data_IF_664830376350
#
_entry.id   IF_664830376350
#
_cell.length_a   1.000
_cell.length_b   1.000
_cell.length_c   1.000
_cell.angle_alpha   90.00
_cell.angle_beta   90.00
_cell.angle_gamma   90.00
#
_symmetry.space_group_name_H-M   'P 1'
#
loop_
_entity.id
_entity.type
_entity.pdbx_description
1 polymer ?
#
# COMPACT_ATOMS: atom_id res chain seq x y z
N UNK A 1 -4.63 12.37 -12.16
CA UNK A 1 -6.80 11.48 -12.69
C UNK A 1 -7.40 11.90 -11.28
N UNK A 2 -8.39 12.42 -11.26
CA UNK A 2 -9.52 13.33 -10.28
C UNK A 2 -10.59 11.98 -10.25
N UNK A 3 -10.30 10.98 -9.01
CA UNK A 3 -10.81 10.04 -8.77
C UNK A 3 -12.31 10.76 -8.05
N UNK A 4 -13.12 11.21 -9.11
CA UNK A 4 -14.65 11.45 -8.56
C UNK A 4 -15.40 10.42 -7.75
N UNK A 5 -16.76 10.77 -7.36
CA UNK A 5 -17.36 9.38 -7.17
C UNK A 5 -17.74 8.20 -8.97
N UNK A 6 -18.23 9.65 -9.89
CA UNK A 6 -18.43 8.57 -11.07
C UNK A 6 -17.27 7.35 -11.32
N UNK A 7 -15.73 8.48 -11.75
CA UNK A 7 -14.97 7.08 -11.60
C UNK A 7 -15.05 5.86 -10.72
N UNK A 8 -15.53 6.07 -9.74
CA UNK A 8 -15.19 5.06 -8.88
C UNK A 8 -16.59 4.16 -9.44
N UNK A 9 -17.79 4.49 -9.45
CA UNK A 9 -18.65 4.00 -10.16
C UNK A 9 -18.98 3.34 -11.15
N UNK A 10 -17.87 3.62 -12.13
CA UNK A 10 -17.58 3.01 -13.43
C UNK A 10 -17.01 1.89 -13.11
N UNK A 11 -15.86 1.49 -12.22
CA UNK A 11 -15.10 0.70 -11.62
C UNK A 11 -16.18 -0.59 -10.77
N UNK A 12 -16.84 0.18 -9.99
CA UNK A 12 -16.74 -1.17 -9.03
C UNK A 12 -18.43 -1.74 -9.73
N UNK A 13 -19.46 -0.83 -10.35
CA UNK A 13 -20.46 -1.39 -10.99
C UNK A 13 -20.19 -2.64 -12.08
N UNK A 14 -19.25 -2.62 -13.34
CA UNK A 14 -19.12 -4.23 -13.80
C UNK A 14 -19.14 -4.97 -12.91
N UNK A 15 -18.47 -4.90 -11.50
CA UNK A 15 -17.59 -5.99 -10.91
C UNK A 15 -19.04 -6.46 -9.64
N UNK A 16 -20.30 -5.79 -9.93
CA UNK A 16 -21.93 -6.14 -9.57
C UNK A 16 -21.44 -5.67 -7.58
N UNK A 17 -20.55 -4.61 -7.74
CA UNK A 17 -20.87 -3.81 -6.45
C UNK A 17 -21.26 -2.05 -7.16
N UNK A 18 -22.42 -2.03 -6.30
CA UNK A 18 -23.10 -0.48 -7.02
C UNK A 18 -23.11 -0.23 -4.91
N UNK A 19 -22.20 0.95 -5.03
CA UNK A 19 -22.12 1.83 -3.89
C UNK A 19 -22.96 2.52 -3.62
N UNK A 20 -24.10 2.55 -2.52
CA UNK A 20 -25.09 3.73 -1.35
C UNK A 20 -24.16 4.94 -1.69
N UNK A 21 -22.86 4.95 -1.24
CA UNK A 21 -22.59 6.18 -0.71
C UNK A 21 -20.89 6.27 -0.47
N UNK A 22 -20.27 7.29 -1.04
CA UNK A 22 -19.17 7.43 -1.30
C UNK A 22 -18.25 8.32 -0.38
N UNK A 23 -17.04 8.43 0.59
CA UNK A 23 -16.68 9.03 0.90
C UNK A 23 -15.00 8.99 1.20
N UNK A 24 -14.56 10.38 0.72
CA UNK A 24 -13.05 10.34 0.55
C UNK A 24 -12.25 10.22 2.33
N UNK A 25 -11.62 9.18 2.08
CA UNK A 25 -11.06 8.94 3.79
C UNK A 25 -9.38 9.55 3.56
N UNK A 26 -8.47 9.24 2.68
CA UNK A 26 -7.42 9.62 3.00
C UNK A 26 -6.31 10.05 1.58
N UNK A 27 -6.03 10.89 1.58
CA UNK A 27 -5.02 11.26 0.26
C UNK A 27 -4.20 11.40 0.68
N UNK A 28 -3.22 9.31 0.39
CA UNK A 28 -1.86 9.37 0.75
C UNK A 28 -0.91 9.45 -0.57
N UNK A 29 0.63 9.19 -0.02
CA UNK A 29 1.39 9.91 -1.15
C UNK A 29 1.54 8.46 -2.18
N UNK A 30 0.93 7.67 -1.51
CA UNK A 30 1.06 5.76 -2.36
C UNK A 30 -0.18 5.60 -3.28
N UNK A 31 -1.01 5.74 -1.96
CA UNK A 31 -2.56 5.57 -2.14
C UNK A 31 -4.04 6.25 -2.36
N UNK A 32 -4.91 6.39 -2.49
CA UNK A 32 -6.02 7.35 -2.22
C UNK A 32 -7.06 6.39 -1.19
N UNK A 33 -8.06 6.68 -0.37
CA UNK A 33 -8.58 5.47 0.60
C UNK A 33 -10.20 6.12 0.47
N UNK A 34 -10.95 5.62 0.11
CA UNK A 34 -12.41 5.58 0.49
C UNK A 34 -13.20 4.68 1.40
N UNK A 35 -13.82 5.54 2.41
CA UNK A 35 -15.20 4.46 2.82
C UNK A 35 -16.50 4.38 1.74
N UNK A 36 -16.33 3.48 1.35
CA UNK A 36 -17.80 2.90 0.43
C UNK A 36 -18.97 2.29 1.46
N UNK A 37 -20.13 2.62 1.12
CA UNK A 37 -21.23 2.09 2.10
C UNK A 37 -22.09 1.31 1.45
N UNK A 38 -22.67 0.06 1.66
CA UNK A 38 -23.51 -0.95 0.41
C UNK A 38 -24.29 -1.29 1.90
N UNK A 39 -25.53 -1.59 1.58
CA UNK A 39 -26.62 -2.35 2.22
C UNK A 39 -26.18 -2.23 4.06
N UNK A 40 -26.08 -0.84 4.93
CA UNK A 40 -25.48 -0.69 5.97
C UNK A 40 -24.90 -1.38 6.07
N UNK A 41 -23.51 -1.68 5.40
CA UNK A 41 -22.16 -2.23 5.63
C UNK A 41 -21.23 -0.98 5.13
N UNK A 42 -20.21 -0.99 5.25
CA UNK A 42 -18.80 -0.18 5.41
C UNK A 42 -17.85 -1.15 4.91
N UNK A 43 -16.89 -0.59 3.94
CA UNK A 43 -15.95 -1.18 3.13
C UNK A 43 -15.13 -0.22 3.02
N UNK A 44 -13.00 -0.48 3.07
CA UNK A 44 -12.66 0.27 2.78
C UNK A 44 -12.36 -0.01 0.60
N UNK A 45 -12.31 1.33 -0.01
CA UNK A 45 -11.80 1.13 -1.61
C UNK A 45 -10.23 1.60 -1.25
N UNK A 46 -8.62 1.21 -2.32
CA UNK A 46 -7.92 1.82 -2.00
C UNK A 46 -7.82 1.82 -3.53
N UNK A 47 -7.65 2.77 -3.72
CA UNK A 47 -6.55 3.09 -5.81
C UNK A 47 -4.99 3.28 -5.24
N UNK A 48 -4.31 2.55 -6.14
CA UNK A 48 -2.86 2.66 -5.93
C UNK A 48 -2.50 3.86 -7.04
N UNK A 49 -1.33 4.45 -6.60
CA UNK A 49 -0.47 5.08 -7.73
C UNK A 49 0.16 4.49 -8.47
N UNK A 50 0.21 4.53 -10.02
CA UNK A 50 1.02 3.84 -10.48
C UNK A 50 2.47 4.86 -10.77
N UNK A 51 3.56 4.51 -10.50
CA UNK A 51 5.21 5.41 -10.70
C UNK A 51 5.69 4.30 -11.76
N UNK A 52 5.42 5.19 -12.66
CA UNK A 52 6.73 4.31 -13.77
C UNK A 52 8.12 4.38 -13.29
N UNK A 53 8.72 4.92 -12.49
CA UNK A 53 9.77 4.41 -11.68
C UNK A 53 9.89 3.86 -10.50
N UNK A 54 8.77 3.02 -10.48
CA UNK A 54 8.52 1.80 -9.23
C UNK A 54 8.33 0.78 -9.83
N UNK A 55 8.98 -0.08 -10.52
CA UNK A 55 8.50 -1.91 -10.45
C UNK A 55 7.83 -2.21 -9.70
N UNK A 56 7.60 -1.77 -8.60
CA UNK A 56 6.39 -2.29 -7.26
C UNK A 56 5.24 -2.11 -7.36
N UNK A 57 4.43 -3.54 -7.53
CA UNK A 57 2.81 -3.57 -7.48
C UNK A 57 2.66 -3.72 -5.98
N UNK A 58 2.49 -2.20 -5.70
CA UNK A 58 1.71 -2.29 -4.66
C UNK A 58 0.53 -2.73 -3.86
N UNK A 59 -0.27 -2.69 -5.12
CA UNK A 59 -1.43 -3.46 -4.70
C UNK A 59 -1.30 -5.25 -4.30
N UNK A 60 -0.40 -5.96 -5.71
CA UNK A 60 -0.30 -7.09 -5.54
C UNK A 60 0.97 -7.40 -4.10
N UNK A 61 1.59 -6.52 -3.89
CA UNK A 61 2.17 -6.84 -2.60
C UNK A 61 1.04 -7.22 -1.34
N UNK A 62 0.20 -6.14 -1.04
CA UNK A 62 -0.91 -6.29 -0.37
C UNK A 62 -1.52 -7.07 -0.42
N UNK A 63 -2.08 -7.77 -1.31
CA UNK A 63 -3.32 -8.69 -1.77
C UNK A 63 -2.05 -9.95 -0.84
N UNK A 64 -1.25 -10.02 -1.84
CA UNK A 64 -0.37 -11.15 -1.00
C UNK A 64 -0.09 -11.38 0.37
N UNK A 65 0.15 -10.27 1.05
CA UNK A 65 0.28 -10.35 2.35
C UNK A 65 -1.04 -10.40 3.21
N UNK A 66 -2.21 -9.93 2.88
CA UNK A 66 -3.51 -10.23 3.66
C UNK A 66 -3.79 -11.66 3.26
N UNK A 67 -3.67 -12.07 2.03
CA UNK A 67 -3.98 -13.64 1.87
C UNK A 67 -2.76 -14.68 3.08
N UNK A 68 -1.85 -13.93 3.31
CA UNK A 68 -1.08 -14.84 3.72
C UNK A 68 -1.50 -14.70 5.26
N UNK A 69 -1.50 -13.77 5.92
CA UNK A 69 -2.35 -13.31 7.54
C UNK A 69 -3.83 -14.09 7.67
N UNK A 70 -4.70 -14.18 6.44
CA UNK A 70 -5.91 -14.73 6.13
C UNK A 70 -5.88 -16.17 6.34
N UNK A 71 -4.83 -16.82 5.30
CA UNK A 71 -4.57 -18.32 5.37
C UNK A 71 -3.65 -18.62 6.76
N UNK A 72 -2.96 -18.24 7.74
CA UNK A 72 -2.52 -18.04 8.94
C UNK A 72 -3.39 -17.96 10.19
N UNK A 73 -4.90 -17.42 9.53
CA UNK A 73 -5.59 -17.98 10.53
C UNK A 73 -5.82 -15.96 11.79
N UNK A 74 -4.98 -15.47 10.94
CA UNK A 74 -5.41 -13.98 11.76
C UNK A 74 -7.21 -13.03 11.03
N UNK A 75 -7.37 -13.37 12.14
CA UNK A 75 -9.01 -12.52 12.49
C UNK A 75 -9.41 -11.04 12.16
N UNK A 76 -8.16 -10.06 12.85
CA UNK A 76 -8.25 -8.84 12.54
C UNK A 76 -7.52 -8.08 11.26
N UNK A 77 -7.88 -8.79 10.37
CA UNK A 77 -7.12 -8.00 8.68
C UNK A 77 -8.08 -7.54 8.33
N UNK A 78 -8.03 -6.96 6.71
CA UNK A 78 -8.85 -6.80 6.04
C UNK A 78 -9.13 -7.53 5.24
N UNK A 79 -9.88 -8.17 4.82
CA UNK A 79 -10.62 -9.14 3.94
C UNK A 79 -10.49 -8.53 2.28
N UNK A 80 -9.97 -9.33 1.42
CA UNK A 80 -9.70 -8.50 0.19
C UNK A 80 -11.45 -8.98 -0.72
N UNK A 81 -12.24 -8.06 -1.22
CA UNK A 81 -13.80 -8.34 -1.28
C UNK A 81 -13.69 -8.79 -3.15
N UNK A 82 -13.01 -7.39 -3.85
CA UNK A 82 -12.85 -7.03 -5.23
C UNK A 82 -11.46 -6.86 -5.43
N UNK A 83 -11.07 -6.98 -5.76
CA UNK A 83 -9.96 -6.42 -6.73
C UNK A 83 -9.79 -6.05 -8.41
N UNK A 84 -8.68 -5.05 -8.84
CA UNK A 84 -8.86 -5.34 -10.56
C UNK A 84 -6.65 -4.60 -10.58
N UNK A 85 -6.29 -5.59 -11.08
CA UNK A 85 -4.89 -5.40 -11.26
C UNK A 85 -4.21 -4.39 -12.19
N UNK A 86 -5.27 -4.11 -13.36
CA UNK A 86 -4.91 -3.37 -14.01
C UNK A 86 -5.21 -1.94 -13.67
N UNK A 87 -6.55 -1.58 -13.28
CA UNK A 87 -6.70 -0.57 -12.61
C UNK A 87 -6.27 -0.27 -11.55
N UNK A 88 -5.51 -0.87 -10.61
CA UNK A 88 -4.62 -0.93 -9.50
C UNK A 88 -5.65 -0.66 -8.18
N UNK A 89 -6.87 -1.05 -8.32
CA UNK A 89 -7.46 -0.78 -7.07
C UNK A 89 -8.39 -2.14 -6.48
N UNK A 90 -8.70 -2.34 -4.61
CA UNK A 90 -9.19 -2.98 -4.43
C UNK A 90 -9.73 -2.48 -3.25
N UNK A 91 -11.03 -3.34 -3.37
CA UNK A 91 -12.34 -2.81 -2.19
C UNK A 91 -11.74 -4.25 -1.26
N UNK A 92 -11.64 -3.88 0.18
CA UNK A 92 -10.90 -4.84 0.98
C UNK A 92 -12.93 -4.46 2.31
N UNK A 93 -12.76 -5.35 3.25
CA UNK A 93 -13.70 -5.72 4.41
C UNK A 93 -13.53 -4.41 4.90
N UNK A 94 -14.29 -3.23 6.02
CA UNK A 94 -13.76 -2.49 7.00
C UNK A 94 -13.85 -3.37 8.07
N UNK A 95 -12.63 -2.41 8.81
CA UNK A 95 -12.28 -2.89 9.93
C UNK A 95 -12.66 -1.83 10.85
N UNK A 96 -13.50 -1.97 12.55
CA UNK A 96 -14.15 -1.28 12.94
C UNK A 96 -12.82 -1.08 14.09
N UNK A 97 -12.42 0.63 14.53
CA UNK A 97 -11.49 0.83 15.28
C UNK A 97 -11.24 2.24 15.53
N UNK A 98 -10.96 2.30 16.79
CA UNK A 98 -10.85 4.06 17.25
C UNK A 98 -9.47 4.58 17.10
N UNK A 99 -9.27 5.71 16.97
CA UNK A 99 -7.41 6.22 17.00
C UNK A 99 -7.06 5.92 18.22
N UNK A 100 -5.56 5.53 18.56
CA UNK A 100 -5.44 5.85 19.75
C UNK A 100 -4.71 7.05 19.85
N UNK A 101 -5.14 8.20 20.73
CA UNK A 101 -4.65 9.42 21.39
C UNK A 101 -4.03 9.51 22.10
N UNK A 102 -4.04 8.26 22.71
CA UNK A 102 -2.60 8.26 24.10
C UNK A 102 -1.97 6.90 24.28
N UNK A 103 -1.06 6.74 23.67
CA UNK A 103 -0.06 5.35 23.70
C UNK A 103 -0.54 4.84 25.29
N UNK A 104 -0.48 3.59 25.56
CA UNK A 104 0.03 2.86 26.75
C UNK A 104 0.40 2.01 26.80
N UNK A 105 0.77 0.82 28.39
CA UNK A 105 1.43 -0.09 28.35
C UNK A 105 0.47 -1.59 27.33
N UNK A 106 -0.30 -1.31 28.10
CA UNK A 106 -1.80 -2.24 26.97
C UNK A 106 -1.12 -2.08 25.62
N UNK A 107 -1.55 -0.82 24.87
CA UNK A 107 -0.76 -0.97 23.82
C UNK A 107 0.50 -1.88 22.69
N UNK A 108 1.30 -1.68 23.84
CA UNK A 108 2.27 -1.90 23.60
C UNK A 108 2.56 -3.32 23.30
N UNK A 109 1.80 -3.81 24.69
CA UNK A 109 1.81 -5.59 24.36
C UNK A 109 1.09 -5.90 23.54
N UNK A 110 -0.19 -5.42 22.85
CA UNK A 110 -1.02 -6.15 22.16
C UNK A 110 -0.13 -5.79 20.61
N UNK A 111 0.63 -5.13 20.46
CA UNK A 111 1.29 -4.41 19.26
C UNK A 111 2.32 -6.03 19.28
N UNK A 112 3.31 -5.83 20.20
CA UNK A 112 4.38 -6.99 20.61
C UNK A 112 3.58 -8.05 20.20
N UNK A 113 2.84 -8.67 21.37
CA UNK A 113 2.10 -9.93 20.49
C UNK A 113 1.31 -10.18 19.50
N UNK A 114 0.96 -9.46 18.52
CA UNK A 114 0.57 -9.05 17.25
C UNK A 114 2.01 -9.43 15.99
N UNK A 115 2.99 -8.79 16.94
CA UNK A 115 4.24 -8.94 15.98
C UNK A 115 5.25 -10.15 16.28
N UNK A 116 4.87 -11.41 17.69
CA UNK A 116 5.05 -12.42 17.47
C UNK A 116 4.08 -13.44 16.70
N UNK A 117 2.45 -13.04 16.93
CA UNK A 117 2.20 -14.07 16.10
C UNK A 117 2.92 -13.94 14.49
N UNK A 118 2.77 -12.63 14.20
CA UNK A 118 3.53 -12.61 12.24
C UNK A 118 4.98 -13.38 12.32
N UNK A 119 5.53 -13.41 13.55
CA UNK A 119 6.51 -14.00 13.13
C UNK A 119 6.51 -15.85 12.93
N UNK A 120 5.50 -16.61 13.49
CA UNK A 120 5.03 -17.69 13.17
C UNK A 120 4.81 -17.84 11.71
N UNK A 121 3.97 -16.76 10.63
CA UNK A 121 3.93 -16.89 9.72
C UNK A 121 5.42 -17.30 8.92
N UNK A 122 6.62 -17.08 9.10
CA UNK A 122 7.58 -17.19 8.47
C UNK A 122 7.82 -19.11 7.95
N UNK A 123 7.70 -20.01 8.52
CA UNK A 123 7.22 -21.06 8.35
C UNK A 123 6.24 -21.41 7.11
N UNK A 124 5.60 -20.74 6.99
CA UNK A 124 4.62 -20.72 5.62
C UNK A 124 5.35 -21.18 4.51
N UNK A 125 4.84 -21.56 3.30
CA UNK A 125 5.37 -21.81 1.98
C UNK A 125 5.05 -20.44 1.31
N UNK A 126 3.92 -19.74 1.64
CA UNK A 126 3.24 -18.31 1.28
C UNK A 126 4.32 -17.05 1.71
N UNK A 127 5.48 -17.25 2.07
CA UNK A 127 6.14 -16.27 2.41
C UNK A 127 6.99 -15.74 1.62
N UNK A 128 7.17 -17.28 0.89
CA UNK A 128 8.01 -16.77 -0.64
C UNK A 128 7.41 -16.37 -1.44
N UNK A 129 5.78 -15.31 -1.32
CA UNK A 129 4.98 -14.75 -2.52
C UNK A 129 5.03 -13.26 -2.06
N UNK A 130 5.62 -13.10 -1.06
CA UNK A 130 5.95 -11.81 -0.41
C UNK A 130 6.79 -11.33 -0.63
N UNK A 131 7.13 -10.16 -1.47
CA UNK A 131 8.09 -9.53 -1.87
C UNK A 131 8.81 -8.38 -0.70
N UNK A 132 10.17 -8.50 -0.82
CA UNK A 132 11.03 -7.84 -0.03
C UNK A 132 10.61 -6.12 -0.12
N UNK A 133 10.57 -5.80 1.45
CA UNK A 133 10.17 -3.84 1.75
C UNK A 133 11.16 -3.75 0.25
N UNK A 134 10.61 -2.39 -0.02
CA UNK A 134 11.50 -1.69 -1.37
C UNK A 134 12.91 -1.12 -0.67
N UNK A 135 13.26 -1.36 0.23
CA UNK A 135 14.16 -0.74 1.32
C UNK A 135 15.00 -1.52 1.74
N UNK A 136 14.93 -3.30 1.76
CA UNK A 136 15.37 -4.13 2.28
C UNK A 136 16.95 -4.56 1.90
N UNK A 137 17.72 -4.19 2.54
CA UNK A 137 19.12 -4.95 2.59
C UNK A 137 19.56 -5.58 3.02
N UNK A 138 20.14 -6.64 2.79
CA UNK A 138 20.38 -8.43 3.25
C UNK A 138 22.08 -7.72 3.91
N UNK A 139 22.84 -7.20 3.08
CA UNK A 139 24.50 -7.13 2.73
C UNK A 139 24.41 -5.39 2.25
N UNK A 140 26.10 -5.32 2.92
CA UNK A 140 26.56 -3.91 2.33
C UNK A 140 26.29 -3.51 0.45
N UNK A 141 26.35 -4.57 -0.16
CA UNK A 141 26.12 -4.19 -1.37
C UNK A 141 24.84 -4.70 -2.10
N UNK A 142 24.13 -4.53 -1.54
CA UNK A 142 22.57 -3.99 -1.82
C UNK A 142 22.00 -2.86 -1.08
N UNK A 143 22.78 -2.70 -0.27
CA UNK A 143 22.74 -1.30 0.48
C UNK A 143 23.26 -0.11 -0.77
N UNK A 144 24.60 -0.13 -1.12
CA UNK A 144 25.11 0.46 -2.38
C UNK A 144 24.40 0.15 -3.54
N UNK A 145 23.72 -0.81 -3.98
CA UNK A 145 23.02 -1.03 -5.18
C UNK A 145 21.94 -0.09 -4.92
N UNK A 146 21.28 0.12 -3.85
CA UNK A 146 19.93 1.09 -3.71
C UNK A 146 20.23 2.55 -3.74
N UNK A 147 21.19 2.80 -2.79
CA UNK A 147 21.96 4.18 -3.54
C UNK A 147 21.72 4.35 -4.86
N UNK A 148 22.90 4.18 -5.27
CA UNK A 148 22.95 4.07 -7.11
C UNK A 148 21.88 3.86 -7.86
N UNK A 149 21.33 3.56 -7.78
CA UNK A 149 19.52 2.97 -8.24
C UNK A 149 18.78 4.65 -7.62
N UNK A 150 18.91 5.19 -6.89
CA UNK A 150 18.28 6.27 -6.44
C UNK A 150 18.78 7.32 -6.96
N UNK A 151 19.97 7.69 -6.99
CA UNK A 151 20.97 8.80 -7.33
C UNK A 151 20.72 8.62 -8.99
N UNK A 152 20.43 7.57 -9.63
CA UNK A 152 20.20 7.38 -11.20
C UNK A 152 18.78 7.66 -11.36
N UNK A 153 17.73 7.62 -10.66
CA UNK A 153 16.56 7.96 -10.28
C UNK A 153 16.74 9.61 -10.78
N UNK A 154 17.16 9.93 -9.44
CA UNK A 154 17.14 11.87 -9.02
C UNK A 154 17.91 12.15 -10.57
N UNK A 155 18.58 11.50 -10.68
CA UNK A 155 19.33 12.27 -12.44
C UNK A 155 18.43 12.59 -13.43
N UNK A 156 17.97 11.51 -13.45
CA UNK A 156 16.74 10.93 -14.63
C UNK A 156 15.75 12.42 -14.23
N UNK A 157 14.91 12.75 -12.96
CA UNK A 157 13.93 13.30 -12.39
C UNK A 157 14.70 14.39 -12.62
N UNK A 158 15.66 15.12 -12.00
CA UNK A 158 16.55 16.14 -12.58
C UNK A 158 16.32 16.67 -13.84
N UNK A 159 17.20 15.68 -14.65
CA UNK A 159 17.31 15.92 -16.54
C UNK A 159 15.75 16.52 -16.93
N UNK A 160 14.95 15.89 -16.41
CA UNK A 160 13.16 16.28 -16.78
C UNK A 160 12.88 18.23 -16.04
N UNK A 161 13.75 18.30 -15.11
CA UNK A 161 13.42 20.17 -14.19
C UNK A 161 14.79 20.61 -15.09
N UNK A 162 14.65 21.39 -16.36
CA UNK A 162 15.76 22.20 -16.64
C UNK A 162 15.75 23.29 -15.79
N UNK A 163 15.04 23.64 -14.66
CA UNK A 163 15.19 24.84 -13.41
C UNK A 163 15.69 24.69 -12.43
N UNK A 164 16.96 24.06 -12.29
CA UNK A 164 17.61 24.12 -10.99
C UNK A 164 19.24 24.53 -11.89
N UNK A 165 19.61 25.98 -11.35
CA UNK A 165 20.97 26.30 -11.61
C UNK A 165 22.32 25.43 -11.82
N UNK A 166 22.84 25.17 -13.06
CA UNK A 166 23.83 24.46 -13.22
C UNK A 166 24.79 24.85 -12.37
N UNK A 167 25.17 25.02 -11.32
CA UNK A 167 25.88 25.02 -9.90
C UNK A 167 25.18 24.05 -9.20
N UNK A 168 24.13 23.98 -8.67
CA UNK A 168 23.83 22.82 -7.94
C UNK A 168 24.03 21.20 -8.54
N UNK A 169 23.91 20.83 -10.10
CA UNK A 169 24.08 19.87 -10.35
C UNK A 169 26.46 19.30 -10.27
N UNK A 170 26.85 20.32 -10.52
CA UNK A 170 28.25 19.49 -10.65
C UNK A 170 28.63 19.20 -9.12
N UNK A 171 27.45 19.83 -8.05
CA UNK A 171 27.86 19.67 -6.28
C UNK A 171 27.15 18.46 -6.26
N UNK A 172 26.60 17.48 -7.07
CA UNK A 172 26.36 15.96 -6.76
C UNK A 172 27.24 14.95 -7.68
N UNK A 173 28.27 15.39 -8.39
CA UNK A 173 29.11 14.59 -9.26
C UNK A 173 30.04 14.15 -8.45
#
# INVERSE_FOLDING_TARGET
MSYNSSYIYEHLEPEGFIPDEISLISKGKNSRSFLIKKENKNFLLKYYKTDDFIKRNRLKAELNFLNLMIKGGFKNVPIPIKFNIEKNWILLSWLNGNNIEKINKSHIRKLIFFINELQSLRKSELINTIQNASEACFNLNDHIKIVFSRLNLLEKRLGYLSFLPSDTYEKFK
#
